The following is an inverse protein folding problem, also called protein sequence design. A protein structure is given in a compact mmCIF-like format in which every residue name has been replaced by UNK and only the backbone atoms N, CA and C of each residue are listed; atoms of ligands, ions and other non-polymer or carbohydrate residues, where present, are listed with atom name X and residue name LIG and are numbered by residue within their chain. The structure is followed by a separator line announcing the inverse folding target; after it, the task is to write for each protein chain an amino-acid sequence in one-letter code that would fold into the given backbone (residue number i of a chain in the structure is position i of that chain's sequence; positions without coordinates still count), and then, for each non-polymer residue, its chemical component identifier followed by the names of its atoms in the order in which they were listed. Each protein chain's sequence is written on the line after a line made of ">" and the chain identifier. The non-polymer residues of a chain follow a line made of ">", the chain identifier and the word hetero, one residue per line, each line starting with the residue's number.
data_IF_756796242065
#
_entry.id   IF_756796242065
#
_cell.length_a   1.000
_cell.length_b   1.000
_cell.length_c   1.000
_cell.angle_alpha   90.00
_cell.angle_beta   90.00
_cell.angle_gamma   90.00
#
_symmetry.space_group_name_H-M   'P 1'
#
loop_
_entity.id
_entity.type
_entity.pdbx_description
1 polymer ?
#
# COMPACT_ATOMS: atom_id res chain seq x y z
N UNK A 1 -2.71 -2.10 12.51
CA UNK A 1 -2.52 -2.22 11.17
C UNK A 1 -1.35 -2.97 10.44
N UNK A 2 -1.40 -4.26 9.70
CA UNK A 2 0.32 -4.44 9.35
C UNK A 2 0.64 -4.00 8.24
N UNK A 3 1.95 -3.58 7.50
CA UNK A 3 2.38 -2.36 6.35
C UNK A 3 2.57 -3.54 5.19
N UNK A 4 2.69 -3.61 4.19
CA UNK A 4 2.94 -4.71 3.24
C UNK A 4 4.24 -3.63 2.32
N UNK A 5 5.69 -4.15 2.21
CA UNK A 5 6.18 -3.53 1.42
C UNK A 5 6.01 -4.06 -0.25
N UNK A 6 5.99 -2.81 -1.06
CA UNK A 6 6.02 -3.44 -2.39
C UNK A 6 7.76 -2.52 -3.13
N UNK A 7 8.63 -3.09 -3.89
CA UNK A 7 9.52 -2.46 -4.56
C UNK A 7 8.99 -2.07 -6.50
N UNK A 8 9.25 -1.22 -6.43
CA UNK A 8 9.17 -0.63 -7.89
C UNK A 8 9.82 -1.84 -8.72
N UNK A 9 10.98 -2.52 -8.82
CA UNK A 9 11.93 -3.70 -9.20
C UNK A 9 10.67 -5.04 -9.37
N UNK A 10 9.67 -5.09 -8.43
CA UNK A 10 8.71 -6.26 -8.51
C UNK A 10 8.23 -6.32 -9.52
N UNK A 11 7.61 -5.42 -10.22
CA UNK A 11 6.98 -5.06 -11.80
C UNK A 11 5.27 -5.28 -11.60
N UNK A 12 4.74 -5.52 -12.45
CA UNK A 12 3.42 -5.86 -12.51
C UNK A 12 2.84 -6.97 -11.61
N UNK A 13 3.48 -7.84 -12.06
CA UNK A 13 3.05 -9.07 -11.50
C UNK A 13 3.18 -9.16 -10.77
N UNK A 14 4.23 -9.06 -9.70
CA UNK A 14 4.78 -8.80 -8.26
C UNK A 14 4.11 -8.31 -7.21
N UNK A 15 3.55 -6.96 -8.19
CA UNK A 15 2.76 -6.21 -7.43
C UNK A 15 1.46 -6.90 -6.93
N UNK A 16 0.50 -7.16 -8.43
CA UNK A 16 -0.61 -7.75 -8.33
C UNK A 16 -0.60 -9.26 -7.71
N UNK A 17 0.69 -9.92 -7.39
CA UNK A 17 0.62 -11.29 -6.19
C UNK A 17 0.72 -10.50 -4.88
N UNK A 18 1.36 -9.57 -5.14
CA UNK A 18 1.48 -9.31 -3.08
C UNK A 18 -0.17 -8.75 -2.47
N UNK A 19 -0.85 -8.29 -3.77
CA UNK A 19 -2.18 -7.15 -3.47
C UNK A 19 -2.94 -8.71 -3.01
N UNK A 20 -3.14 -9.28 -3.72
CA UNK A 20 -3.58 -10.64 -3.86
C UNK A 20 -3.82 -11.51 -2.86
N UNK A 21 -3.07 -12.13 -2.64
CA UNK A 21 -1.79 -12.70 -1.19
C UNK A 21 -2.33 -12.00 -0.33
N UNK A 22 -2.04 -10.93 -0.09
CA UNK A 22 -2.44 -9.83 1.55
C UNK A 22 -3.66 -8.93 1.98
N UNK A 23 -4.60 -9.49 0.95
CA UNK A 23 -5.80 -8.60 0.67
C UNK A 23 -5.60 -7.34 0.88
N UNK A 24 -4.73 -6.77 0.68
CA UNK A 24 -4.55 -5.34 1.05
C UNK A 24 -6.00 -4.40 1.02
N UNK A 25 -6.23 -3.62 1.61
CA UNK A 25 -7.14 -2.70 1.21
C UNK A 25 -6.66 -0.99 0.99
N UNK A 26 -5.77 -0.58 1.13
CA UNK A 26 -5.02 0.96 0.87
C UNK A 26 -3.64 0.31 0.65
N UNK A 27 -3.20 1.38 -0.70
CA UNK A 27 -2.63 1.50 -1.21
C UNK A 27 -1.29 2.84 -1.04
N UNK A 28 0.17 3.24 -0.81
CA UNK A 28 0.24 4.44 -0.41
C UNK A 28 1.08 4.25 -1.22
N UNK A 29 1.49 5.33 -2.31
CA UNK A 29 2.43 5.66 -3.24
C UNK A 29 2.88 6.54 -3.82
N UNK A 30 3.51 7.03 -4.56
CA UNK A 30 4.66 8.53 -5.12
C UNK A 30 3.57 8.62 -6.79
N UNK A 31 3.04 9.85 -6.47
CA UNK A 31 2.14 10.08 -7.72
C UNK A 31 2.56 9.60 -9.16
N UNK A 32 3.58 9.26 -9.34
CA UNK A 32 4.19 9.20 -10.79
C UNK A 32 3.49 7.63 -11.02
N UNK A 33 3.44 7.32 -9.90
CA UNK A 33 3.03 5.12 -9.73
C UNK A 33 1.32 5.41 -10.02
N UNK A 34 0.74 6.09 -10.09
CA UNK A 34 -0.60 6.10 -10.04
C UNK A 34 -1.00 5.32 -11.50
N UNK A 35 -0.37 5.52 -12.57
CA UNK A 35 -1.02 4.89 -13.54
C UNK A 35 -0.93 3.51 -13.55
N UNK A 36 0.32 3.36 -12.78
CA UNK A 36 0.90 1.60 -12.93
C UNK A 36 0.15 0.62 -12.14
N UNK A 37 -0.93 1.40 -11.14
CA UNK A 37 -2.08 1.02 -10.48
C UNK A 37 -3.20 0.41 -11.76
N UNK A 38 -3.23 0.56 -12.73
CA UNK A 38 -4.86 0.44 -13.85
C UNK A 38 -4.70 -0.98 -13.75
N UNK A 39 -3.74 -1.70 -14.28
CA UNK A 39 -3.94 -2.96 -14.68
C UNK A 39 -3.45 -4.23 -13.39
N UNK A 40 -2.76 -3.50 -12.63
CA UNK A 40 -2.81 -4.38 -10.81
C UNK A 40 -4.70 -4.65 -10.26
N UNK A 41 -5.01 -3.71 -10.15
CA UNK A 41 -5.94 -3.57 -9.83
C UNK A 41 -7.55 -3.93 -10.34
N UNK A 42 -7.40 -4.59 -11.89
CA UNK A 42 -8.49 -5.13 -12.58
C UNK A 42 -8.66 -6.56 -11.69
N UNK A 43 -7.29 -6.94 -11.45
CA UNK A 43 -7.35 -8.34 -10.89
C UNK A 43 -7.70 -8.30 -9.22
N UNK A 44 -7.56 -7.69 -8.47
CA UNK A 44 -7.90 -7.58 -7.04
C UNK A 44 -9.10 -6.27 -6.83
N UNK A 45 -10.26 -6.50 -6.47
CA UNK A 45 -10.94 -5.62 -5.88
C UNK A 45 -11.11 -5.34 -4.24
N UNK A 46 -10.03 -6.01 -3.48
CA UNK A 46 -9.89 -5.77 -2.47
C UNK A 46 -9.34 -4.13 -1.82
N UNK A 47 -8.49 -3.31 -2.67
CA UNK A 47 -8.32 -2.46 -2.90
C UNK A 47 -9.40 -1.46 -3.25
N UNK A 48 -9.39 -0.48 -1.53
CA UNK A 48 -10.54 0.67 -1.60
C UNK A 48 -10.12 1.76 -1.78
N UNK A 49 -8.60 2.21 -1.29
CA UNK A 49 -7.63 3.09 -0.89
C UNK A 49 -7.37 3.48 -1.68
N UNK A 50 -6.93 4.53 -2.12
CA UNK A 50 -5.01 5.02 -3.14
C UNK A 50 -4.97 6.08 -2.39
N UNK A 51 -3.74 6.49 -1.51
CA UNK A 51 -3.06 7.43 -1.13
C UNK A 51 -1.97 7.66 -2.11
N UNK A 52 -1.91 9.18 -2.31
CA UNK A 52 -0.99 9.61 -2.93
C UNK A 52 0.01 10.61 -1.83
N UNK A 53 1.84 10.53 -2.63
CA UNK A 53 2.60 11.35 -1.45
C UNK A 53 2.17 13.04 -2.08
N UNK A 54 2.21 13.74 -0.77
CA UNK A 54 1.98 15.11 -1.39
C UNK A 54 2.67 16.11 -1.21
N UNK A 55 4.03 15.80 -1.07
CA UNK A 55 5.56 16.50 -0.96
C UNK A 55 5.73 16.46 -2.35
N UNK A 56 5.22 15.51 -3.57
CA UNK A 56 5.88 16.00 -4.99
C UNK A 56 4.89 15.99 -5.81
N UNK A 57 4.93 16.36 -7.01
CA UNK A 57 3.48 16.89 -7.73
C UNK A 57 2.93 16.51 -8.42
N UNK A 58 1.29 15.96 -8.35
CA UNK A 58 0.35 15.30 -9.06
C UNK A 58 -0.08 15.47 -10.39
N UNK A 59 -0.12 15.04 -11.48
CA UNK A 59 -0.63 15.00 -12.46
C UNK A 59 -2.41 14.98 -12.42
N UNK A 60 -3.44 15.78 -12.34
CA UNK A 60 -4.43 15.39 -12.15
C UNK A 60 -5.21 14.35 -12.91
N UNK A 61 -4.38 14.48 -14.42
CA UNK A 61 -4.62 13.21 -15.41
C UNK A 61 -5.02 11.56 -14.95
N UNK A 62 -3.54 12.03 -14.63
CA UNK A 62 -2.75 10.42 -13.97
C UNK A 62 -4.12 9.66 -12.94
N UNK A 63 -4.93 10.90 -11.59
CA UNK A 63 -5.97 11.08 -11.38
C UNK A 63 -7.37 10.22 -11.66
N UNK A 64 -7.65 11.14 -13.06
CA UNK A 64 -8.60 10.88 -13.23
C UNK A 64 -8.53 9.48 -14.00
N UNK A 65 -7.56 9.52 -14.94
CA UNK A 65 -7.40 7.73 -15.67
C UNK A 65 -7.18 6.75 -14.54
N UNK A 66 -7.03 6.92 -13.48
CA UNK A 66 -7.22 5.58 -12.67
C UNK A 66 -8.72 5.70 -11.57
N UNK A 67 -9.04 6.79 -11.66
CA UNK A 67 -10.39 6.86 -11.36
C UNK A 67 -11.64 6.40 -12.64
N UNK A 68 -11.12 6.56 -13.48
CA UNK A 68 -12.13 5.99 -14.74
C UNK A 68 -12.48 4.41 -14.91
N UNK A 69 -10.59 4.37 -15.06
CA UNK A 69 -10.77 2.67 -14.90
C UNK A 69 -11.54 1.93 -13.41
N UNK A 70 -11.15 3.06 -12.46
CA UNK A 70 -11.86 1.90 -10.73
C UNK A 70 -12.78 3.04 -10.19
N UNK A 71 -14.11 3.34 -11.09
CA UNK A 71 -14.73 4.28 -10.12
C UNK A 71 -14.87 3.90 -8.41
N UNK A 72 -14.86 2.97 -7.93
CA UNK A 72 -14.99 2.53 -6.58
C UNK A 72 -13.74 2.98 -5.88
N UNK A 73 -12.48 3.30 -6.53
CA UNK A 73 -11.87 3.70 -5.40
C UNK A 73 -11.84 5.16 -5.40
N UNK A 74 -11.66 5.26 -3.31
CA UNK A 74 -11.08 6.58 -3.07
C UNK A 74 -9.81 6.89 -3.13
N UNK A 75 -9.38 8.44 -3.90
CA UNK A 75 -7.92 8.61 -4.12
C UNK A 75 -8.24 9.88 -3.57
N UNK A 76 -6.82 9.93 -2.47
CA UNK A 76 -6.85 10.91 -1.47
C UNK A 76 -4.80 11.09 -1.91
N UNK A 77 -5.18 12.82 -1.28
CA UNK A 77 -3.43 12.95 -0.97
C UNK A 77 -2.91 12.21 0.37
N UNK A 78 -1.78 12.49 0.68
CA UNK A 78 -1.80 12.22 2.46
C UNK A 78 -1.97 13.67 3.10
N UNK A 79 -2.12 14.41 2.82
CA UNK A 79 -2.66 16.12 3.34
C UNK A 79 -4.29 15.65 3.85
N UNK A 80 -4.48 15.06 2.71
CA UNK A 80 -6.34 14.94 2.78
C UNK A 80 -6.81 13.75 3.80
N UNK A 81 -6.12 12.88 3.52
CA UNK A 81 -6.18 11.87 4.81
C UNK A 81 -5.55 12.19 5.79
N UNK A 82 -4.54 13.25 6.29
CA UNK A 82 -4.38 13.74 7.49
C UNK A 82 -5.70 14.35 8.23
N UNK A 83 -5.91 15.18 7.24
CA UNK A 83 -7.33 16.27 7.25
C UNK A 83 -8.33 15.54 8.28
N UNK A 84 -8.46 14.59 7.26
CA UNK A 84 -9.64 13.71 7.54
C UNK A 84 -9.57 12.97 8.83
N UNK A 85 -8.26 12.38 9.08
CA UNK A 85 -7.84 12.19 10.79
C UNK A 85 -7.68 12.71 11.64
N UNK A 86 -7.56 14.26 11.25
CA UNK A 86 -7.36 15.39 12.33
C UNK A 86 -9.33 15.46 13.07
N UNK A 87 -9.90 15.32 11.88
CA UNK A 87 -11.75 15.48 11.61
C UNK A 87 -11.91 14.50 12.66
N UNK A 88 -11.68 13.52 12.64
CA UNK A 88 -12.14 12.04 13.01
C UNK A 88 -11.44 11.21 14.35
N UNK A 89 -10.69 12.01 15.35
CA UNK A 89 -10.04 11.42 16.06
C UNK A 89 -10.03 9.96 17.30
N UNK A 90 -9.36 9.17 16.65
CA UNK A 90 -9.75 7.79 17.56
C UNK A 90 -8.90 7.48 18.13
N UNK A 91 -8.92 6.47 19.28
CA UNK A 91 -8.34 6.16 20.77
C UNK A 91 -6.90 5.19 20.03
N UNK A 92 -5.92 5.66 20.17
CA UNK A 92 -4.69 4.53 19.94
C UNK A 92 -5.03 3.00 20.59
N UNK A 93 -4.54 2.37 19.61
CA UNK A 93 -4.81 0.72 19.70
C UNK A 93 -3.02 -0.03 19.64
N UNK A 94 -2.64 0.53 20.82
CA UNK A 94 -1.14 0.08 20.38
C UNK A 94 -1.07 -1.56 20.55
N UNK A 95 -0.14 -2.05 19.29
CA UNK A 95 -0.03 -3.46 18.93
C UNK A 95 1.49 -3.89 20.09
N UNK A 96 0.48 -5.42 20.06
CA UNK A 96 1.28 -6.63 20.73
C UNK A 96 2.64 -6.90 20.07
N UNK A 97 3.56 -7.44 21.04
CA UNK A 97 5.02 -7.86 20.53
C UNK A 97 4.73 -9.29 19.49
N UNK A 98 3.47 -10.18 19.45
CA UNK A 98 3.32 -10.75 18.85
C UNK A 98 2.45 -10.71 17.57
N UNK A 99 1.84 -9.40 17.32
CA UNK A 99 0.93 -8.67 16.34
C UNK A 99 2.19 -8.26 14.90
N UNK A 100 1.43 -9.06 13.85
CA UNK A 100 2.05 -8.66 12.96
C UNK A 100 2.36 -7.19 12.54
N UNK A 101 3.83 -6.94 12.31
CA UNK A 101 4.12 -5.34 12.00
C UNK A 101 4.33 -4.87 10.33
N UNK A 102 4.87 -5.79 9.42
CA UNK A 102 5.15 -5.82 8.52
C UNK A 102 5.01 -7.20 7.25
N UNK A 103 4.96 -7.23 6.43
CA UNK A 103 5.22 -7.96 5.02
C UNK A 103 6.27 -7.67 4.16
N UNK A 104 7.28 -8.20 3.77
CA UNK A 104 8.65 -7.73 2.94
C UNK A 104 8.29 -8.09 2.36
N UNK A 105 8.19 -8.48 0.69
CA UNK A 105 8.25 -8.98 -0.18
C UNK A 105 9.73 -9.12 -0.66
N UNK A 106 10.21 -10.30 -1.13
CA UNK A 106 11.31 -10.66 -1.72
C UNK A 106 11.69 -11.21 -3.10
N UNK A 107 12.27 -11.06 -3.36
CA UNK A 107 12.60 -11.77 -5.11
C UNK A 107 13.37 -12.52 -4.91
N UNK A 108 12.58 -13.49 -4.75
CA UNK A 108 12.97 -15.16 -3.99
C UNK A 108 13.85 -16.00 -5.76
N UNK A 109 14.69 -16.79 -5.40
CA UNK A 109 15.61 -17.00 -6.70
C UNK A 109 14.20 -18.07 -7.76
N UNK A 110 13.11 -18.23 -7.02
CA UNK A 110 12.36 -19.49 -7.89
C UNK A 110 11.28 -18.36 -8.73
N UNK A 111 11.48 -17.24 -9.03
CA UNK A 111 10.86 -16.26 -9.60
C UNK A 111 9.36 -15.83 -9.23
N UNK A 112 8.76 -16.32 -8.03
CA UNK A 112 7.66 -15.39 -7.47
C UNK A 112 7.87 -15.14 -5.90
N UNK A 113 8.17 -13.57 -5.95
CA UNK A 113 8.08 -12.84 -4.50
C UNK A 113 7.60 -13.65 -3.31
N UNK A 114 8.19 -13.65 -2.57
CA UNK A 114 7.86 -14.11 -1.06
C UNK A 114 7.34 -13.19 0.03
N UNK A 115 6.66 -13.19 0.23
CA UNK A 115 6.19 -12.69 1.80
C UNK A 115 6.96 -12.76 3.04
N UNK A 116 7.69 -12.18 3.58
CA UNK A 116 8.40 -12.56 4.80
C UNK A 116 7.74 -11.86 6.12
N UNK A 117 6.90 -12.66 7.17
CA UNK A 117 6.25 -12.23 8.08
C UNK A 117 6.95 -11.71 9.22
N UNK A 118 7.00 -10.24 9.34
CA UNK A 118 7.58 -9.81 10.47
C UNK A 118 6.70 -9.20 12.19
N UNK A 119 7.01 -9.41 12.82
CA UNK A 119 6.18 -9.43 14.22
C UNK A 119 6.60 -8.35 14.86
N UNK A 120 6.13 -7.05 15.36
CA UNK A 120 6.93 -6.20 16.54
C UNK A 120 8.01 -6.43 16.72
N UNK A 121 8.15 -7.66 18.04
CA UNK A 121 9.16 -8.55 18.46
C UNK A 121 10.42 -8.17 17.87
N UNK A 122 10.27 -8.67 16.19
CA UNK A 122 11.26 -8.75 15.40
C UNK A 122 11.89 -7.46 14.98
N UNK A 123 11.41 -6.94 14.80
CA UNK A 123 11.68 -5.28 14.65
C UNK A 123 12.19 -4.61 15.67
N UNK A 124 11.64 -5.06 16.63
CA UNK A 124 12.44 -4.41 17.93
C UNK A 124 13.79 -5.15 18.60
N UNK A 125 13.91 -5.97 18.63
CA UNK A 125 15.20 -6.93 18.29
C UNK A 125 16.08 -6.22 17.09
N UNK A 126 15.72 -5.93 16.09
CA UNK A 126 16.67 -5.24 14.78
C UNK A 126 17.37 -4.52 15.30
N UNK A 127 16.55 -3.43 15.89
CA UNK A 127 16.55 -2.04 16.00
C UNK A 127 17.87 -1.96 17.26
N UNK A 128 19.03 -0.73 16.77
CA UNK A 128 19.59 -0.63 17.51
C UNK A 128 19.56 0.41 18.99
#
# INVERSE_FOLDING_TARGET
>A
MPIVTAYDTLGEEGLMHSLKQTHAKLIFLDPHLLTKLINPLKETKDIQYVVYNSQMEVNKDDIEKLKEAHPHLTILSFDELTKKGEENMVEPVPPQPEDLCCIMYTSGSTGTPKGVLLKHKNVIAASP
#
